data_IF_970786112928
#
_entry.id   IF_970786112928
#
_cell.length_a   1.000
_cell.length_b   1.000
_cell.length_c   1.000
_cell.angle_alpha   90.00
_cell.angle_beta   90.00
_cell.angle_gamma   90.00
#
_symmetry.space_group_name_H-M   'P 1'
#
loop_
_entity.id
_entity.type
_entity.pdbx_description
1 polymer ?
#
# COMPACT_ATOMS: atom_id res chain seq x y z
N UNK A 1 -33.04 8.19 -5.63
CA UNK A 1 -31.73 8.57 -4.95
C UNK A 1 -32.28 9.68 -3.74
N UNK A 2 -31.65 9.25 -2.75
CA UNK A 2 -31.91 9.92 -1.01
C UNK A 2 -30.67 10.61 -0.92
N UNK A 3 -30.78 12.11 -1.07
CA UNK A 3 -29.90 13.31 -0.72
C UNK A 3 -29.76 12.89 1.05
N UNK A 4 -28.66 12.97 1.35
CA UNK A 4 -28.26 13.36 2.75
C UNK A 4 -28.46 14.56 3.21
N UNK A 5 -28.66 15.05 4.33
CA UNK A 5 -28.15 16.49 4.62
C UNK A 5 -27.10 16.65 5.55
N UNK A 6 -26.39 17.65 5.43
CA UNK A 6 -24.96 17.75 5.89
C UNK A 6 -24.66 17.11 7.22
N UNK A 7 -25.90 17.39 8.33
CA UNK A 7 -25.84 16.45 9.54
C UNK A 7 -26.15 14.88 9.57
N UNK A 8 -26.53 14.54 8.35
CA UNK A 8 -26.82 13.08 8.40
C UNK A 8 -25.19 12.51 7.68
N UNK A 9 -25.22 13.31 6.93
CA UNK A 9 -23.77 12.70 5.91
C UNK A 9 -22.32 13.06 6.96
N UNK A 10 -22.61 14.28 8.17
CA UNK A 10 -21.51 14.03 8.79
C UNK A 10 -21.74 12.67 9.97
N UNK A 11 -22.56 12.23 10.07
CA UNK A 11 -22.72 10.86 11.30
C UNK A 11 -22.68 9.82 10.25
N UNK A 12 -22.74 9.58 9.07
CA UNK A 12 -22.19 8.36 8.54
C UNK A 12 -21.09 8.55 7.95
N UNK A 13 -19.99 9.88 8.06
CA UNK A 13 -18.93 9.40 7.57
C UNK A 13 -18.40 9.23 9.06
N UNK A 14 -18.61 9.38 10.08
CA UNK A 14 -18.16 8.66 11.29
C UNK A 14 -18.66 6.75 11.50
N UNK A 15 -19.82 6.76 11.16
CA UNK A 15 -19.50 5.23 11.00
C UNK A 15 -19.02 4.21 9.80
N UNK A 16 -18.57 5.31 8.89
CA UNK A 16 -17.78 4.32 7.61
C UNK A 16 -16.41 4.67 8.18
N UNK A 17 -15.60 5.31 9.20
CA UNK A 17 -14.66 5.45 9.73
C UNK A 17 -14.09 4.39 10.74
N UNK A 18 -15.34 4.38 11.52
CA UNK A 18 -15.54 3.28 12.76
C UNK A 18 -15.37 1.85 11.89
N UNK A 19 -16.33 1.32 11.05
CA UNK A 19 -16.17 0.36 10.57
C UNK A 19 -15.54 -0.23 9.58
N UNK A 20 -14.37 0.93 8.79
CA UNK A 20 -13.31 0.52 8.36
C UNK A 20 -11.97 0.37 9.14
N UNK A 21 -12.07 0.88 10.46
CA UNK A 21 -10.81 0.29 11.50
C UNK A 21 -11.45 -1.07 11.96
N UNK A 22 -12.60 -1.42 12.45
CA UNK A 22 -13.35 -2.89 12.53
C UNK A 22 -13.39 -3.91 11.53
N UNK A 23 -12.75 -3.46 10.37
CA UNK A 23 -12.66 -4.55 9.38
C UNK A 23 -11.24 -3.97 9.49
N UNK A 24 -10.57 -3.65 9.36
CA UNK A 24 -9.09 -4.01 9.47
C UNK A 24 -8.27 -4.39 10.29
N UNK A 25 -8.78 -4.47 11.66
CA UNK A 25 -8.74 -5.01 13.12
C UNK A 25 -9.01 -6.63 12.54
N UNK A 26 -10.20 -6.71 11.98
CA UNK A 26 -10.52 -8.04 11.42
C UNK A 26 -9.98 -9.23 10.14
N UNK A 27 -8.91 -8.25 9.22
CA UNK A 27 -8.31 -8.81 8.70
C UNK A 27 -7.16 -9.17 9.41
N UNK A 28 -6.41 -8.11 9.96
CA UNK A 28 -5.26 -8.64 10.59
C UNK A 28 -5.52 -9.84 11.64
N UNK A 29 -6.54 -9.80 12.30
CA UNK A 29 -6.72 -10.91 12.54
C UNK A 29 -6.53 -12.62 11.85
N UNK A 30 -7.18 -12.38 10.97
CA UNK A 30 -6.78 -13.21 9.72
C UNK A 30 -6.11 -13.72 9.24
N UNK A 31 -5.21 -12.82 9.52
CA UNK A 31 -3.50 -12.46 8.73
C UNK A 31 -2.30 -13.16 9.73
N UNK A 32 -2.39 -12.78 10.48
CA UNK A 32 -1.99 -13.11 11.88
C UNK A 32 -1.93 -15.03 11.99
N UNK A 33 -3.44 -15.16 12.34
CA UNK A 33 -3.92 -16.75 12.09
C UNK A 33 -3.48 -17.59 10.89
N UNK A 34 -3.27 -16.96 9.89
CA UNK A 34 -2.71 -17.13 8.49
C UNK A 34 -0.99 -17.61 8.83
N UNK A 35 -0.59 -16.51 8.94
CA UNK A 35 0.91 -16.57 9.05
C UNK A 35 0.95 -17.87 9.94
N UNK A 36 0.89 -17.99 11.17
CA UNK A 36 0.75 -19.02 12.16
C UNK A 36 0.48 -20.39 11.20
N UNK A 37 -0.65 -20.53 10.37
CA UNK A 37 -0.76 -22.17 9.83
C UNK A 37 0.09 -22.14 8.89
N UNK A 38 0.81 -21.60 7.85
CA UNK A 38 1.65 -20.83 7.02
C UNK A 38 2.86 -22.05 7.93
N UNK A 39 3.17 -21.17 8.73
CA UNK A 39 4.46 -21.78 9.42
C UNK A 39 4.08 -23.52 10.05
N UNK A 40 3.36 -23.55 10.52
CA UNK A 40 2.89 -24.54 11.45
C UNK A 40 2.74 -26.02 10.00
N UNK A 41 2.24 -25.68 9.47
CA UNK A 41 1.59 -26.81 8.00
C UNK A 41 2.06 -26.24 7.15
N UNK A 42 2.30 -25.37 6.72
CA UNK A 42 3.07 -25.08 4.75
C UNK A 42 1.83 -24.45 4.63
N UNK A 43 0.07 -24.19 4.93
CA UNK A 43 -0.99 -23.83 4.66
C UNK A 43 -0.79 -22.26 4.02
N UNK A 44 -1.19 -22.17 2.62
CA UNK A 44 -0.83 -20.46 2.06
C UNK A 44 -2.66 -20.23 1.89
N UNK A 45 -3.46 -20.95 1.77
CA UNK A 45 -4.75 -20.74 1.23
C UNK A 45 -5.62 -19.64 1.89
N UNK A 46 -5.64 -19.76 3.45
CA UNK A 46 -6.02 -18.68 4.16
C UNK A 46 -5.20 -17.32 3.77
N UNK A 47 -4.43 -16.81 3.79
CA UNK A 47 -3.30 -15.74 3.36
C UNK A 47 -4.00 -15.48 1.72
N UNK A 48 -3.81 -16.67 0.88
CA UNK A 48 -4.96 -16.34 -0.72
C UNK A 48 -5.71 -15.67 -0.52
N UNK A 49 -6.74 -16.18 0.29
CA UNK A 49 -8.32 -16.34 0.30
C UNK A 49 -8.75 -14.68 0.46
N UNK A 50 -7.78 -14.58 1.57
CA UNK A 50 -8.04 -13.33 1.98
C UNK A 50 -7.61 -12.19 1.50
N UNK A 51 -6.23 -12.09 0.74
CA UNK A 51 -6.04 -11.22 -0.89
C UNK A 51 -7.17 -11.16 -1.53
N UNK A 52 -7.69 -12.33 -1.98
CA UNK A 52 -8.72 -12.34 -2.89
C UNK A 52 -10.31 -11.62 -2.86
N UNK A 53 -10.65 -11.57 -1.04
CA UNK A 53 -11.44 -11.06 -0.53
C UNK A 53 -11.61 -9.97 -0.39
N UNK A 54 -10.37 -9.27 -0.01
CA UNK A 54 -10.14 -7.76 -0.09
C UNK A 54 -10.51 -6.85 -1.68
N UNK A 55 -11.34 -5.35 -1.60
CA UNK A 55 -11.31 -5.18 -2.71
C UNK A 55 -10.02 -4.51 -3.19
N UNK A 56 -9.90 -4.74 -4.71
CA UNK A 56 -8.95 -4.02 -5.66
C UNK A 56 -8.43 -2.74 -5.06
N UNK A 57 -7.93 -2.06 -3.58
CA UNK A 57 -7.32 -1.09 -3.46
C UNK A 57 -6.10 -0.98 -2.83
N UNK A 58 -5.34 0.06 -2.25
CA UNK A 58 -3.93 0.27 -1.33
C UNK A 58 -4.05 -0.95 -0.13
N UNK A 59 -5.15 -1.05 0.45
CA UNK A 59 -5.23 -1.80 1.62
C UNK A 59 -4.72 -3.00 0.90
N UNK A 60 -4.80 -4.06 -0.24
CA UNK A 60 -4.65 -5.24 -0.60
C UNK A 60 -3.07 -5.46 -0.78
N UNK A 61 -2.67 -4.13 -1.19
CA UNK A 61 -1.03 -3.62 -1.55
C UNK A 61 -0.65 -3.97 -0.16
N UNK A 62 -0.90 -3.51 0.49
CA UNK A 62 -0.42 -2.98 2.37
C UNK A 62 -0.24 -4.70 3.00
N UNK A 63 -1.45 -5.25 2.80
CA UNK A 63 -1.37 -6.59 3.39
C UNK A 63 -0.46 -7.62 2.12
N UNK A 64 -0.39 -7.42 1.18
CA UNK A 64 0.59 -7.97 0.56
C UNK A 64 2.08 -8.00 1.04
N UNK A 65 2.12 -6.67 1.06
CA UNK A 65 3.49 -5.96 1.07
C UNK A 65 3.78 -6.72 3.26
N UNK A 66 3.09 -6.63 3.97
CA UNK A 66 3.22 -7.20 4.95
C UNK A 66 3.46 -8.60 5.53
N UNK A 67 2.57 -9.06 4.86
CA UNK A 67 3.05 -10.84 4.50
C UNK A 67 4.22 -11.14 3.83
N UNK A 68 4.88 -10.83 3.29
CA UNK A 68 6.27 -10.45 2.85
C UNK A 68 6.97 -10.11 3.11
N UNK A 69 6.92 -8.96 4.51
CA UNK A 69 7.94 -8.87 5.46
C UNK A 69 8.18 -9.92 6.36
N UNK A 70 6.61 -10.60 6.85
CA UNK A 70 6.85 -11.25 7.76
C UNK A 70 6.74 -13.35 7.30
N UNK A 71 6.92 -12.95 5.98
CA UNK A 71 7.21 -14.56 5.84
C UNK A 71 8.00 -14.61 3.99
N UNK A 72 8.38 -15.74 3.88
CA UNK A 72 9.69 -15.93 2.79
C UNK A 72 8.36 -16.75 1.67
N UNK A 73 7.95 -15.83 1.47
CA UNK A 73 6.57 -15.87 0.19
C UNK A 73 6.18 -15.03 -1.22
N UNK A 74 5.77 -15.49 -1.77
CA UNK A 74 5.47 -14.56 -3.41
C UNK A 74 4.01 -14.61 -3.41
N UNK A 75 3.54 -13.30 -4.04
CA UNK A 75 2.33 -13.90 -4.53
C UNK A 75 2.41 -13.98 -5.99
N UNK A 76 1.63 -14.41 -6.61
CA UNK A 76 1.99 -15.17 -8.26
C UNK A 76 0.14 -15.39 -8.51
N UNK A 77 0.09 -14.01 -9.65
CA UNK A 77 -1.10 -13.61 -10.15
C UNK A 77 -1.50 -14.89 -11.15
N UNK A 78 -0.93 -15.59 -11.50
CA UNK A 78 -1.40 -17.27 -12.22
C UNK A 78 -2.01 -18.49 -11.53
N UNK A 79 -1.45 -18.40 -10.35
CA UNK A 79 -2.03 -19.17 -9.43
C UNK A 79 -3.04 -19.27 -9.01
N UNK A 80 -3.57 -20.59 -8.52
CA UNK A 80 -5.20 -21.03 -8.48
C UNK A 80 -5.81 -20.87 -9.58
N UNK A 81 -5.75 -21.47 -10.69
CA UNK A 81 -6.50 -21.12 -11.95
C UNK A 81 -6.89 -19.69 -12.56
N UNK A 82 -5.76 -18.97 -11.92
CA UNK A 82 -5.57 -17.21 -12.62
C UNK A 82 -6.04 -16.80 -11.55
N UNK A 83 -7.17 -17.08 -10.26
CA UNK A 83 -7.61 -16.33 -9.43
C UNK A 83 -6.09 -15.37 -8.74
N UNK A 84 -4.91 -15.96 -8.43
CA UNK A 84 -4.18 -15.56 -8.09
C UNK A 84 -4.31 -16.44 -6.26
N UNK A 85 -2.29 -16.65 -6.09
CA UNK A 85 -2.57 -16.95 -4.86
C UNK A 85 -0.55 -16.61 -4.07
N UNK A 86 -0.87 -17.16 -3.17
CA UNK A 86 0.79 -17.21 -2.34
C UNK A 86 1.82 -18.50 -2.82
N UNK A 87 2.68 -18.49 -3.29
CA UNK A 87 4.04 -19.62 -2.66
C UNK A 87 4.87 -19.22 -1.76
N UNK A 88 5.34 -20.41 -1.43
CA UNK A 88 6.52 -20.43 -0.77
C UNK A 88 7.88 -19.98 -1.45
N UNK A 89 8.47 -19.02 -1.20
CA UNK A 89 9.58 -18.30 -1.54
C UNK A 89 11.14 -18.69 -0.75
N UNK A 90 11.02 -19.48 0.33
CA UNK A 90 12.36 -19.66 1.12
C UNK A 90 11.98 -20.64 2.16
N UNK A 91 12.88 -20.83 3.11
CA UNK A 91 12.49 -22.32 4.11
C UNK A 91 12.13 -21.36 5.65
N UNK A 92 11.15 -22.03 5.93
CA UNK A 92 10.50 -21.46 7.05
C UNK A 92 11.63 -21.33 8.09
N UNK A 93 11.85 -20.42 9.27
CA UNK A 93 12.45 -20.19 10.32
C UNK A 93 12.49 -20.67 11.52
N UNK A 94 13.43 -21.45 12.22
CA UNK A 94 12.81 -21.95 13.91
C UNK A 94 12.31 -21.32 14.31
N UNK A 95 12.85 -20.32 14.53
CA UNK A 95 11.86 -18.94 15.41
C UNK A 95 10.84 -18.23 14.54
N UNK A 96 10.09 -19.03 14.01
CA UNK A 96 8.95 -18.50 13.56
C UNK A 96 7.51 -17.96 14.21
N UNK A 97 7.35 -18.60 15.82
CA UNK A 97 6.43 -18.20 16.40
C UNK A 97 6.88 -16.88 16.90
N UNK A 98 8.09 -16.29 17.46
CA UNK A 98 8.27 -14.98 17.54
C UNK A 98 8.62 -13.79 16.14
N UNK A 99 8.04 -14.64 15.00
CA UNK A 99 8.50 -13.72 13.65
C UNK A 99 6.17 -13.56 13.61
N UNK A 100 5.96 -14.32 14.25
CA UNK A 100 4.12 -14.52 14.43
C UNK A 100 3.69 -13.31 15.48
N UNK A 101 4.33 -13.46 16.64
CA UNK A 101 4.51 -12.43 17.89
C UNK A 101 4.31 -11.26 17.44
N UNK A 102 5.90 -10.72 16.22
CA UNK A 102 5.88 -9.33 16.28
C UNK A 102 4.79 -8.96 14.66
N UNK A 103 4.33 -9.88 14.20
CA UNK A 103 3.04 -9.58 12.90
C UNK A 103 2.21 -9.35 13.53
N UNK A 104 1.73 -9.60 14.91
CA UNK A 104 0.78 -9.48 15.85
C UNK A 104 0.82 -8.00 16.37
N UNK A 105 2.01 -7.52 16.90
CA UNK A 105 1.95 -6.49 17.22
C UNK A 105 2.31 -5.24 16.25
N UNK A 106 2.64 -5.54 14.75
CA UNK A 106 2.53 -4.48 13.62
C UNK A 106 1.07 -4.74 12.40
N UNK A 107 0.04 -4.00 12.50
CA UNK A 107 -0.74 -4.20 12.20
C UNK A 107 -0.34 -3.39 10.51
N UNK A 108 -1.02 -4.31 9.59
CA UNK A 108 -0.98 -4.28 7.71
C UNK A 108 -1.10 -2.63 7.73
N UNK A 109 -1.99 -2.27 8.04
CA UNK A 109 -2.35 -0.87 7.32
C UNK A 109 -0.77 0.09 8.69
N UNK A 110 -0.31 -0.15 9.15
CA UNK A 110 0.61 0.70 9.63
C UNK A 110 1.59 1.65 8.25
N UNK A 111 1.77 2.71 8.27
CA UNK A 111 2.44 2.66 6.72
C UNK A 111 4.05 3.13 8.31
N UNK A 112 4.91 2.05 7.59
CA UNK A 112 6.49 2.67 8.16
C UNK A 112 6.54 3.86 7.67
N UNK A 113 7.14 4.70 8.33
CA UNK A 113 7.59 6.09 8.52
C UNK A 113 8.84 5.74 6.67
N UNK A 114 8.30 5.51 5.94
CA UNK A 114 9.40 5.41 5.14
C UNK A 114 9.70 6.98 5.32
N UNK A 115 11.18 7.73 5.45
CA UNK A 115 11.65 8.96 5.27
C UNK A 115 10.98 9.36 3.62
N UNK A 116 10.32 10.26 3.67
CA UNK A 116 9.73 10.81 2.17
C UNK A 116 10.91 10.69 1.30
N UNK A 117 10.70 9.68 0.05
CA UNK A 117 11.84 9.58 -0.89
C UNK A 117 12.62 10.87 -1.49
N UNK A 118 13.60 11.03 -1.29
CA UNK A 118 14.65 12.00 -1.51
C UNK A 118 14.61 12.31 -3.19
N UNK A 119 14.09 13.69 -3.26
CA UNK A 119 13.89 13.98 -4.58
C UNK A 119 14.72 13.50 -5.25
N UNK A 120 14.61 13.11 -6.50
CA UNK A 120 16.04 12.63 -7.50
C UNK A 120 15.31 13.33 -8.63
N UNK A 121 16.06 14.21 -9.10
CA UNK A 121 15.54 15.25 -10.49
C UNK A 121 16.26 14.35 -11.55
N UNK A 122 17.21 13.58 -11.48
CA UNK A 122 17.23 12.50 -12.93
C UNK A 122 16.33 11.89 -12.80
N UNK A 123 16.34 10.79 -11.87
CA UNK A 123 15.09 9.79 -11.97
C UNK A 123 13.28 10.44 -12.43
N UNK A 124 13.25 11.41 -12.03
CA UNK A 124 12.16 12.66 -12.19
C UNK A 124 12.14 13.04 -14.05
N UNK A 125 12.89 13.14 -14.02
CA UNK A 125 13.27 13.77 -15.95
C UNK A 125 13.33 12.60 -16.81
N UNK A 126 13.88 11.56 -16.31
CA UNK A 126 13.30 10.56 -17.18
C UNK A 126 12.38 9.83 -16.77
N UNK A 127 11.23 9.79 -15.87
CA UNK A 127 10.28 9.38 -15.99
C UNK A 127 9.36 9.96 -16.85
N UNK A 128 9.68 11.44 -16.83
CA UNK A 128 8.55 12.51 -17.56
C UNK A 128 9.26 12.35 -18.87
N UNK A 129 10.48 11.68 -19.42
CA UNK A 129 10.81 11.52 -20.80
C UNK A 129 9.88 10.78 -21.16
N UNK A 130 9.94 9.59 -20.93
CA UNK A 130 9.64 7.71 -21.22
C UNK A 130 7.61 8.38 -21.39
N UNK A 131 6.91 9.37 -20.68
CA UNK A 131 5.79 9.28 -20.61
C UNK A 131 5.69 10.25 -21.60
N UNK A 132 6.38 11.53 -22.13
CA UNK A 132 6.38 11.78 -23.27
C UNK A 132 6.61 11.11 -24.67
N UNK A 133 7.39 10.48 -24.73
CA UNK A 133 7.53 9.42 -25.63
C UNK A 133 6.49 8.58 -25.69
N UNK A 134 5.72 7.78 -24.77
CA UNK A 134 4.42 7.01 -25.33
C UNK A 134 3.57 7.98 -25.56
N UNK A 135 2.97 9.39 -24.97
CA UNK A 135 2.22 10.12 -25.70
C UNK A 135 2.91 11.14 -27.04
N UNK A 136 3.48 10.48 -27.40
CA UNK A 136 3.85 11.36 -28.50
C UNK A 136 4.59 12.69 -29.06
N UNK A 137 4.81 13.36 -27.77
CA UNK A 137 5.09 15.06 -27.46
C UNK A 137 6.43 14.70 -27.19
N UNK A 138 7.12 15.82 -28.20
CA UNK A 138 8.60 16.16 -28.13
C UNK A 138 8.47 16.83 -26.31
N UNK A 139 10.40 16.69 -26.11
CA UNK A 139 10.64 17.56 -25.35
C UNK A 139 11.04 18.83 -25.10
N UNK A 140 10.92 19.09 -26.59
CA UNK A 140 11.13 20.48 -26.96
C UNK A 140 9.49 21.41 -26.80
N UNK A 141 8.61 20.56 -27.24
CA UNK A 141 7.37 21.08 -27.36
C UNK A 141 6.46 21.30 -25.78
N UNK A 142 6.81 20.14 -24.61
CA UNK A 142 6.46 20.07 -23.73
C UNK A 142 7.52 21.29 -22.72
N UNK A 143 8.83 21.63 -22.78
CA UNK A 143 9.57 22.80 -22.74
C UNK A 143 8.74 23.99 -22.77
N UNK A 144 8.53 24.38 -24.73
CA UNK A 144 7.97 25.49 -24.66
C UNK A 144 6.57 25.47 -24.16
N UNK A 145 5.86 24.70 -23.66
CA UNK A 145 4.53 25.06 -22.68
C UNK A 145 4.83 25.15 -21.39
N UNK A 146 5.65 24.85 -21.19
CA UNK A 146 6.06 25.12 -19.57
C UNK A 146 6.89 26.26 -19.21
N UNK A 147 7.32 26.92 -20.39
CA UNK A 147 7.87 28.40 -20.76
C UNK A 147 6.86 29.40 -20.84
N UNK A 148 5.62 28.99 -21.04
CA UNK A 148 4.55 29.64 -20.93
C UNK A 148 3.66 30.25 -19.77
N UNK A 149 4.11 29.01 -19.01
CA UNK A 149 3.13 28.98 -17.50
C UNK A 149 3.56 30.08 -16.45
N UNK A 150 3.59 31.10 -16.08
CA UNK A 150 3.52 32.05 -15.04
C UNK A 150 3.40 31.25 -13.70
N UNK A 151 4.96 30.63 -13.06
CA UNK A 151 4.91 29.92 -11.73
C UNK A 151 4.54 31.07 -10.74
N UNK A 152 4.23 31.48 -9.89
CA UNK A 152 4.18 32.32 -8.57
C UNK A 152 5.54 31.90 -7.99
N UNK A 153 6.93 32.51 -7.49
CA UNK A 153 7.69 32.73 -6.64
C UNK A 153 7.13 31.92 -5.59
N UNK A 154 7.69 31.01 -5.39
CA UNK A 154 7.47 29.79 -4.25
C UNK A 154 7.42 31.01 -2.88
N UNK A 155 6.66 30.96 -2.29
CA UNK A 155 6.71 31.60 -0.76
C UNK A 155 7.40 30.80 0.11
N UNK A 156 8.48 31.89 0.59
CA UNK A 156 9.68 31.67 1.24
C UNK A 156 8.90 31.66 2.66
N UNK A 157 8.65 30.34 3.34
CA UNK A 157 8.24 30.11 4.76
C UNK A 157 9.66 30.33 5.60
N UNK A 158 9.25 31.52 6.56
CA UNK A 158 10.58 31.94 7.52
C UNK A 158 10.88 30.36 7.90
N UNK A 159 11.93 29.92 8.17
CA UNK A 159 12.36 28.45 9.01
C UNK A 159 12.51 28.74 10.88
N UNK A 160 11.32 29.30 11.34
CA UNK A 160 11.75 29.74 12.95
C UNK A 160 12.86 29.13 13.50
N UNK A 161 13.91 29.23 13.71
CA UNK A 161 14.71 28.44 14.59
C UNK A 161 14.85 28.92 15.82
N UNK A 162 14.22 27.86 16.67
CA UNK A 162 14.16 27.63 17.77
C UNK A 162 15.29 27.29 18.44
N UNK A 163 15.55 28.64 19.43
CA UNK A 163 16.92 28.66 19.96
C UNK A 163 16.45 27.31 21.53
#
# INVERSE_FOLDING_TARGET
MTILTIKQARATIKLVATAGKKLDERIHTVAVSGLYHFFNSGDLDILSDLVLAMPKSGRGNAFKNWVTKHAAVKWVEKARNNAGGWKKNGDIPEDWASIVDTAEAEPFWLKEDTEAPVFNPKQYAANVRKKLEKEGVSMSDFIAELSGINVPAPEVVPVEVSH
#
